data_IF_401604355016
#
_entry.id   IF_401604355016
#
_cell.length_a   1.000
_cell.length_b   1.000
_cell.length_c   1.000
_cell.angle_alpha   90.00
_cell.angle_beta   90.00
_cell.angle_gamma   90.00
#
_symmetry.space_group_name_H-M   'P 1'
#
loop_
_entity.id
_entity.type
_entity.pdbx_description
1 polymer ?
#
# COMPACT_ATOMS: atom_id res chain seq x y z
N UNK A 1 18.36 27.00 2.99
CA UNK A 1 17.70 26.36 3.88
C UNK A 1 17.20 25.50 3.96
N UNK A 2 16.92 24.49 4.85
CA UNK A 2 15.93 23.05 4.70
C UNK A 2 14.98 23.81 5.39
N UNK A 3 13.66 22.98 4.44
CA UNK A 3 12.19 23.08 4.91
C UNK A 3 12.14 22.86 6.29
N UNK A 4 11.52 23.26 7.58
CA UNK A 4 11.30 22.80 8.71
C UNK A 4 9.69 22.66 9.00
N UNK A 5 9.03 21.65 9.64
CA UNK A 5 8.04 21.33 10.27
C UNK A 5 7.72 20.85 11.67
N UNK A 6 6.86 22.14 12.03
CA UNK A 6 6.19 21.13 13.36
C UNK A 6 4.92 20.68 13.77
N UNK A 7 4.22 19.59 14.35
CA UNK A 7 3.08 18.80 14.53
C UNK A 7 2.98 18.20 16.06
N UNK A 8 2.34 18.37 16.24
CA UNK A 8 2.09 17.59 17.49
C UNK A 8 1.91 15.84 17.47
N UNK A 9 1.58 15.24 16.54
CA UNK A 9 1.37 14.16 16.03
C UNK A 9 2.49 13.76 15.07
N UNK A 10 3.44 12.84 14.84
CA UNK A 10 3.83 12.37 13.46
C UNK A 10 3.92 10.64 13.58
N UNK A 11 3.34 10.36 12.30
CA UNK A 11 2.82 8.95 11.99
C UNK A 11 3.61 8.55 11.08
N UNK A 12 4.49 7.17 10.90
CA UNK A 12 5.55 7.18 10.45
C UNK A 12 5.13 5.88 10.13
N UNK A 13 4.77 6.11 8.28
CA UNK A 13 4.32 5.19 7.90
C UNK A 13 2.63 5.05 7.56
N UNK A 14 2.39 5.07 5.72
CA UNK A 14 1.02 4.96 5.76
C UNK A 14 0.17 3.99 5.19
N UNK A 15 0.59 2.49 5.81
CA UNK A 15 -0.49 1.22 5.58
C UNK A 15 -1.43 2.05 6.96
N UNK A 16 -2.16 0.79 6.91
CA UNK A 16 -3.62 0.30 8.06
C UNK A 16 -3.23 0.76 8.74
N UNK A 17 -2.09 0.29 9.67
CA UNK A 17 -1.94 0.67 11.26
C UNK A 17 -1.53 2.48 11.05
N UNK A 18 -0.44 3.26 10.29
CA UNK A 18 -0.79 4.23 10.10
C UNK A 18 -1.89 5.20 10.04
N UNK A 19 -2.59 5.38 8.53
CA UNK A 19 -3.31 6.02 8.48
C UNK A 19 -4.59 5.83 9.45
N UNK A 20 -4.89 4.47 10.08
CA UNK A 20 -6.01 4.50 10.86
C UNK A 20 -5.66 5.08 11.95
N UNK A 21 -4.46 5.18 12.91
CA UNK A 21 -4.32 6.23 13.63
C UNK A 21 -4.04 7.40 13.43
N UNK A 22 -3.40 7.83 12.33
CA UNK A 22 -3.18 9.28 12.04
C UNK A 22 -4.72 9.92 11.85
N UNK A 23 -5.87 9.04 10.78
CA UNK A 23 -7.46 9.56 11.61
C UNK A 23 -7.88 9.69 12.79
N UNK A 24 -7.23 8.57 13.80
CA UNK A 24 -8.32 8.23 14.88
C UNK A 24 -7.54 9.86 15.85
N UNK A 25 -6.22 9.87 15.19
CA UNK A 25 -5.65 11.28 16.31
C UNK A 25 -5.88 12.85 15.84
N UNK A 26 -6.22 12.51 14.19
CA UNK A 26 -7.04 14.05 14.00
C UNK A 26 -8.81 14.30 14.15
N UNK A 27 -9.40 12.84 14.43
CA UNK A 27 -10.64 13.39 14.69
C UNK A 27 -10.43 13.36 16.56
N UNK A 28 -9.79 13.38 17.48
CA UNK A 28 -9.49 13.65 18.44
C UNK A 28 -9.18 15.29 18.49
N UNK A 29 -8.74 15.61 17.74
CA UNK A 29 -8.29 17.15 17.30
C UNK A 29 -6.55 17.41 17.61
N UNK A 30 -5.85 16.19 16.87
CA UNK A 30 -4.42 16.78 17.06
C UNK A 30 -4.24 17.43 15.76
N UNK A 31 -2.96 17.98 15.84
CA UNK A 31 -2.77 18.08 14.64
C UNK A 31 -1.45 16.88 14.14
N UNK A 32 -1.64 16.35 13.02
CA UNK A 32 -1.10 15.26 12.58
C UNK A 32 -0.43 15.39 11.28
N UNK A 33 1.15 15.03 11.18
CA UNK A 33 2.04 14.59 10.33
C UNK A 33 1.84 13.03 9.72
N UNK A 34 1.82 12.41 8.82
CA UNK A 34 1.41 11.11 8.17
C UNK A 34 2.85 11.61 7.13
N UNK A 35 3.89 10.37 7.32
CA UNK A 35 4.53 10.58 6.66
C UNK A 35 5.01 8.69 5.90
N UNK A 36 5.30 8.52 4.78
CA UNK A 36 5.52 7.86 4.41
C UNK A 36 6.64 7.17 3.13
N UNK A 37 7.08 6.90 2.87
CA UNK A 37 8.43 6.86 1.46
C UNK A 37 7.69 6.58 0.15
N UNK A 38 6.27 5.73 0.19
CA UNK A 38 5.45 5.29 -1.12
C UNK A 38 4.70 6.74 -1.28
N UNK A 39 4.26 7.75 -2.53
CA UNK A 39 3.91 8.13 -3.10
C UNK A 39 2.09 8.08 -2.65
N UNK A 40 1.75 7.21 -2.57
CA UNK A 40 0.54 6.90 -2.06
C UNK A 40 0.40 5.85 -0.76
N UNK A 41 -0.98 6.60 -0.02
CA UNK A 41 -1.14 5.92 0.94
C UNK A 41 -1.98 4.76 0.93
N UNK A 42 -1.93 3.73 2.09
CA UNK A 42 -2.36 2.26 1.80
C UNK A 42 -1.43 1.31 1.80
N UNK A 43 -0.05 1.68 2.04
CA UNK A 43 1.01 0.68 2.40
C UNK A 43 0.54 -0.58 1.44
N UNK A 44 1.58 -1.71 2.00
CA UNK A 44 1.69 -2.76 1.36
C UNK A 44 0.42 -3.36 1.31
N UNK A 45 -0.44 -3.03 2.32
CA UNK A 45 -2.18 -3.66 2.03
C UNK A 45 -2.90 -3.64 1.04
N UNK A 46 -2.95 -2.03 0.92
CA UNK A 46 -3.51 -1.54 -0.19
C UNK A 46 -2.68 -1.64 -1.86
N UNK A 47 -1.93 -1.10 -1.62
CA UNK A 47 -1.11 -1.44 -3.24
C UNK A 47 -0.56 -2.57 -3.62
N UNK A 48 0.11 -3.69 -2.62
CA UNK A 48 0.73 -4.78 -3.25
C UNK A 48 0.37 -6.07 -2.40
N UNK A 49 -0.80 -5.95 -1.67
CA UNK A 49 -0.79 -7.08 -1.26
C UNK A 49 -2.79 -7.48 -0.63
N UNK A 50 -2.98 -7.36 -0.08
CA UNK A 50 -4.34 -7.59 0.53
C UNK A 50 -5.70 -7.29 -0.32
N UNK A 51 -5.67 -6.37 -1.34
CA UNK A 51 -6.51 -5.81 -1.98
C UNK A 51 -6.28 -6.55 -3.60
N UNK A 52 -5.23 -6.00 -4.19
CA UNK A 52 -5.26 -6.72 -5.33
C UNK A 52 -5.04 -7.92 -4.79
N UNK A 53 -4.67 -8.93 -4.16
CA UNK A 53 -4.70 -10.23 -3.88
C UNK A 53 -6.51 -10.36 -4.12
N UNK A 54 -6.91 -9.76 -3.08
CA UNK A 54 -8.56 -10.03 -2.80
C UNK A 54 -9.19 -9.78 -4.50
N UNK A 55 -8.97 -8.80 -5.30
CA UNK A 55 -9.55 -9.00 -6.36
C UNK A 55 -9.18 -10.13 -7.35
N UNK A 56 -7.87 -10.49 -7.49
CA UNK A 56 -7.53 -11.76 -8.17
C UNK A 56 -8.44 -12.80 -8.02
N UNK A 57 -8.30 -13.04 -6.65
CA UNK A 57 -9.00 -14.58 -5.75
C UNK A 57 -10.32 -14.57 -6.41
N UNK A 58 -10.91 -13.24 -5.98
CA UNK A 58 -12.93 -13.42 -6.54
C UNK A 58 -12.82 -13.23 -8.03
N UNK A 59 -11.99 -12.98 -9.09
CA UNK A 59 -12.12 -13.53 -10.36
C UNK A 59 -11.98 -14.95 -10.68
N UNK A 60 -10.80 -15.99 -10.14
CA UNK A 60 -10.71 -17.17 -9.85
C UNK A 60 -11.70 -17.80 -9.25
N UNK A 61 -12.39 -17.44 -8.32
CA UNK A 61 -13.25 -18.32 -7.52
C UNK A 61 -14.96 -18.17 -8.14
N UNK A 62 -14.94 -17.16 -9.14
CA UNK A 62 -15.86 -17.05 -9.95
C UNK A 62 -16.25 -17.94 -10.90
N UNK A 63 -14.63 -18.06 -11.63
CA UNK A 63 -14.93 -19.29 -12.49
C UNK A 63 -14.65 -20.41 -12.01
N UNK A 64 -14.37 -20.75 -10.68
CA UNK A 64 -14.18 -21.88 -10.00
C UNK A 64 -15.83 -22.14 -9.60
N UNK A 65 -16.60 -21.40 -9.31
CA UNK A 65 -18.11 -21.56 -9.14
C UNK A 65 -18.56 -21.47 -10.15
N UNK A 66 -18.55 -21.31 -11.24
CA UNK A 66 -19.23 -21.53 -12.81
C UNK A 66 -18.83 -22.86 -13.54
N UNK A 67 -17.57 -23.84 -13.41
CA UNK A 67 -17.58 -24.64 -13.38
C UNK A 67 -17.87 -25.66 -12.48
N UNK A 68 -18.40 -25.66 -11.48
CA UNK A 68 -18.83 -26.62 -10.28
C UNK A 68 -20.19 -26.50 -10.48
N UNK A 69 -21.03 -25.39 -11.43
CA UNK A 69 -21.96 -25.55 -12.11
C UNK A 69 -23.07 -26.88 -12.50
N UNK A 70 -21.55 -26.93 -13.04
CA UNK A 70 -21.66 -28.58 -13.59
C UNK A 70 -22.45 -30.03 -13.54
N UNK A 71 -21.68 -29.93 -12.09
CA UNK A 71 -22.37 -30.81 -11.18
C UNK A 71 -23.99 -31.16 -10.96
N UNK A 72 -24.76 -29.48 -11.21
CA UNK A 72 -26.29 -29.21 -11.04
C UNK A 72 -26.80 -29.27 -12.31
N UNK A 73 -26.08 -29.85 -13.57
CA UNK A 73 -26.29 -29.61 -15.00
C UNK A 73 -26.64 -28.15 -15.91
N UNK A 74 -26.01 -27.44 -15.14
CA UNK A 74 -25.70 -26.24 -15.76
C UNK A 74 -24.34 -25.92 -16.23
N UNK A 75 -24.04 -26.16 -17.70
CA UNK A 75 -22.33 -26.38 -18.51
C UNK A 75 -22.08 -25.11 -18.62
N UNK A 76 -20.98 -24.32 -18.50
CA UNK A 76 -20.50 -23.14 -19.34
C UNK A 76 -18.99 -23.56 -20.39
N UNK A 77 -18.97 -22.70 -21.32
CA UNK A 77 -17.93 -23.38 -21.82
C UNK A 77 -16.65 -22.76 -21.62
N UNK A 78 -15.60 -22.70 -21.72
CA UNK A 78 -14.15 -22.43 -21.18
C UNK A 78 -14.36 -21.14 -21.27
N UNK A 79 -13.61 -20.27 -20.47
CA UNK A 79 -13.84 -18.92 -20.55
C UNK A 79 -12.66 -18.08 -21.70
N UNK A 80 -13.00 -17.36 -22.14
CA UNK A 80 -11.39 -16.39 -22.65
C UNK A 80 -10.65 -15.94 -21.39
N UNK A 81 -9.52 -15.13 -21.24
CA UNK A 81 -9.03 -15.00 -20.44
C UNK A 81 -7.82 -14.06 -21.22
N UNK A 82 -8.46 -12.91 -21.16
CA UNK A 82 -7.60 -11.31 -21.08
C UNK A 82 -6.95 -11.00 -20.20
N UNK A 83 -5.68 -11.54 -20.07
CA UNK A 83 -4.99 -10.90 -18.62
C UNK A 83 -4.83 -9.34 -18.62
N UNK A 84 -4.54 -9.01 -19.21
CA UNK A 84 -4.38 -7.09 -19.39
C UNK A 84 -5.82 -6.22 -18.42
N UNK A 85 -6.83 -7.34 -19.26
CA UNK A 85 -8.39 -6.58 -18.51
C UNK A 85 -8.56 -6.81 -16.90
N UNK A 86 -7.47 -8.20 -16.54
CA UNK A 86 -7.83 -8.78 -15.28
C UNK A 86 -6.97 -7.66 -14.25
N UNK A 87 -5.75 -7.19 -15.06
CA UNK A 87 -4.32 -6.62 -14.71
C UNK A 87 -5.42 -5.09 -14.33
N UNK A 88 -5.97 -4.10 -15.14
CA UNK A 88 -6.39 -3.32 -15.75
C UNK A 88 -7.89 -3.35 -14.25
N UNK A 89 -8.56 -4.39 -14.17
CA UNK A 89 -9.66 -3.88 -13.31
C UNK A 89 -8.71 -3.72 -12.06
N UNK A 90 -8.13 -4.55 -11.52
CA UNK A 90 -7.36 -4.81 -10.00
C UNK A 90 -6.66 -3.65 -10.17
N UNK A 91 -6.22 -2.70 -10.90
CA UNK A 91 -5.50 -1.63 -10.73
C UNK A 91 -6.53 -0.47 -10.39
N UNK A 92 -7.91 -0.68 -10.71
CA UNK A 92 -8.71 0.32 -10.91
C UNK A 92 -9.38 0.52 -9.35
N UNK A 93 -9.15 -0.51 -8.76
CA UNK A 93 -9.77 -1.27 -7.78
C UNK A 93 -8.58 -1.24 -6.44
N UNK A 94 -7.15 -0.75 -6.49
CA UNK A 94 -6.68 -0.33 -5.61
C UNK A 94 -6.45 1.43 -6.10
N UNK A 95 -6.51 2.35 -7.34
CA UNK A 95 -6.69 3.51 -7.25
C UNK A 95 -7.72 4.18 -6.87
N UNK A 96 -9.05 2.93 -7.04
CA UNK A 96 -10.29 3.88 -6.28
C UNK A 96 -9.66 4.20 -4.58
N UNK A 97 -9.51 3.03 -4.07
CA UNK A 97 -9.11 2.68 -2.34
C UNK A 97 -8.59 3.79 -2.10
N UNK A 98 -6.89 3.90 -3.00
CA UNK A 98 -6.17 5.04 -2.66
C UNK A 98 -6.82 6.51 -2.77
N UNK A 99 -7.36 6.64 -3.57
CA UNK A 99 -7.94 8.18 -3.77
C UNK A 99 -9.13 8.29 -2.44
N UNK A 100 -10.06 7.62 -2.07
CA UNK A 100 -10.44 7.29 -0.64
C UNK A 100 -9.88 7.40 0.46
N UNK A 101 -8.97 6.64 0.75
CA UNK A 101 -7.89 6.98 1.74
C UNK A 101 -7.36 8.30 1.63
N UNK A 102 -7.13 9.15 0.23
CA UNK A 102 -6.31 10.43 0.39
C UNK A 102 -7.42 11.35 0.78
N UNK A 103 -8.67 11.06 0.04
CA UNK A 103 -9.80 12.48 0.39
C UNK A 103 -10.14 12.01 2.15
N UNK A 104 -10.15 11.15 2.93
CA UNK A 104 -10.13 11.02 4.07
C UNK A 104 -9.19 11.74 4.66
N UNK A 105 -8.04 11.54 4.65
CA UNK A 105 -6.73 12.17 5.16
C UNK A 105 -7.02 13.69 4.91
N UNK A 106 -7.69 13.97 3.69
CA UNK A 106 -8.06 15.62 3.44
C UNK A 106 -8.80 16.28 4.11
N UNK A 107 -10.04 15.60 4.55
CA UNK A 107 -11.56 16.00 5.52
C UNK A 107 -10.81 16.19 6.78
N UNK A 108 -10.16 15.53 6.95
CA UNK A 108 -9.65 15.21 8.47
C UNK A 108 -8.56 16.30 8.62
N UNK A 109 -7.63 16.89 7.82
CA UNK A 109 -7.03 17.94 7.97
C UNK A 109 -5.49 17.50 7.82
N UNK A 110 -5.22 15.83 7.85
CA UNK A 110 -4.20 15.43 8.33
C UNK A 110 -3.36 15.61 7.00
N UNK A 111 -1.86 16.47 7.09
CA UNK A 111 -0.68 16.34 6.40
C UNK A 111 -0.45 15.01 6.00
N UNK A 112 -0.02 15.14 4.61
CA UNK A 112 1.03 14.18 4.48
C UNK A 112 2.42 14.56 3.72
N UNK A 113 3.22 13.83 4.01
CA UNK A 113 4.64 14.15 3.75
C UNK A 113 5.11 12.89 3.32
N UNK A 114 5.89 12.92 1.76
CA UNK A 114 6.57 11.73 0.84
C UNK A 114 7.98 12.50 1.17
N UNK A 115 8.43 10.73 1.82
CA UNK A 115 9.98 10.72 2.02
C UNK A 115 10.16 9.78 3.07
N UNK A 116 11.77 9.67 3.26
CA UNK A 116 12.01 8.45 4.22
C UNK A 116 12.19 9.43 5.69
N UNK A 117 12.09 8.64 6.48
CA UNK A 117 12.27 9.58 7.87
C UNK A 117 13.38 8.77 8.39
N UNK A 118 13.64 9.40 9.56
CA UNK A 118 14.90 8.66 9.85
C UNK A 118 14.83 9.96 11.37
N UNK A 119 14.76 9.37 12.92
CA UNK A 119 15.09 9.97 13.84
C UNK A 119 16.17 10.94 14.05
N UNK A 120 16.56 11.83 14.24
CA UNK A 120 17.80 12.70 14.69
C UNK A 120 17.75 12.61 16.10
N UNK A 121 17.05 12.66 17.05
CA UNK A 121 16.18 13.29 18.39
C UNK A 121 14.95 12.24 18.54
N UNK A 122 14.93 12.32 19.88
CA UNK A 122 13.39 11.93 20.72
C UNK A 122 12.22 12.98 20.26
N UNK A 123 12.63 14.05 19.71
CA UNK A 123 11.32 14.89 19.33
C UNK A 123 11.85 15.56 17.46
N UNK A 124 12.60 14.95 16.95
CA UNK A 124 13.07 15.49 15.83
C UNK A 124 13.47 14.27 14.74
N UNK A 125 12.45 14.48 13.59
CA UNK A 125 12.91 13.64 12.49
C UNK A 125 13.81 14.39 11.39
N UNK A 126 14.67 13.98 10.75
CA UNK A 126 14.87 14.30 8.86
C UNK A 126 14.26 13.53 7.92
N UNK A 127 13.25 13.92 7.54
CA UNK A 127 12.54 13.14 6.41
C UNK A 127 13.36 13.79 5.23
N UNK A 128 13.87 12.67 4.40
CA UNK A 128 14.75 12.70 2.85
C UNK A 128 13.33 12.99 2.13
N UNK A 129 12.79 13.75 1.03
CA UNK A 129 12.48 13.98 0.12
C UNK A 129 12.99 13.74 -1.27
N UNK A 130 11.81 13.72 -2.40
CA UNK A 130 12.54 13.93 -3.94
C UNK A 130 13.24 15.37 -4.10
N UNK A 131 12.64 16.54 -3.13
CA UNK A 131 13.37 17.82 -3.46
C UNK A 131 13.96 18.62 -2.27
N UNK A 132 14.43 16.91 -1.02
CA UNK A 132 15.44 17.87 -0.09
C UNK A 132 15.21 17.09 0.62
N UNK A 133 16.33 17.84 1.94
CA UNK A 133 15.36 17.56 3.53
C UNK A 133 14.76 18.19 3.62
N UNK A 134 13.57 17.66 4.55
CA UNK A 134 12.97 18.26 5.71
C UNK A 134 12.96 17.97 6.81
N UNK A 135 13.16 18.97 8.05
CA UNK A 135 13.10 18.41 9.57
C UNK A 135 12.01 19.01 9.66
N UNK A 136 11.64 17.63 10.84
CA UNK A 136 9.84 17.65 11.32
C UNK A 136 10.36 17.86 13.32
N UNK A 137 9.72 18.53 13.63
CA UNK A 137 9.76 18.61 15.03
C UNK A 137 8.34 18.01 15.69
N UNK A 138 7.96 17.51 16.83
CA UNK A 138 6.63 16.52 16.99
C UNK A 138 7.29 16.70 19.12
N UNK A 139 5.88 16.30 18.86
CA UNK A 139 5.85 15.90 20.97
C UNK A 139 5.58 14.51 20.72
N UNK A 140 5.11 13.87 19.65
CA UNK A 140 4.62 12.56 20.04
C UNK A 140 4.81 11.61 18.45
N UNK A 141 5.20 10.11 18.88
CA UNK A 141 5.40 9.52 17.37
C UNK A 141 4.89 8.04 17.43
N UNK A 142 4.16 8.04 16.62
CA UNK A 142 3.67 6.62 16.27
C UNK A 142 4.69 5.90 15.09
N UNK A 143 5.30 4.86 15.40
CA UNK A 143 6.03 4.25 14.18
C UNK A 143 5.07 3.15 13.63
N UNK A 144 4.75 2.77 12.45
CA UNK A 144 4.15 1.97 11.61
C UNK A 144 4.43 1.87 10.43
N UNK A 145 5.50 1.06 10.70
CA UNK A 145 6.97 1.49 9.10
C UNK A 145 6.22 0.28 8.48
N UNK A 146 5.45 -0.59 8.64
CA UNK A 146 5.39 -2.09 8.07
C UNK A 146 6.14 -3.39 7.98
N UNK A 147 6.12 -4.08 7.28
CA UNK A 147 7.35 -5.32 6.76
C UNK A 147 7.69 -4.85 5.15
N UNK A 148 8.79 -5.55 5.19
CA UNK A 148 9.40 -5.58 3.77
C UNK A 148 9.44 -7.32 3.18
N UNK A 149 9.25 -7.86 2.30
CA UNK A 149 9.74 -9.74 1.97
C UNK A 149 10.97 -10.20 2.67
N UNK A 150 10.98 -11.12 3.32
CA UNK A 150 12.58 -11.21 3.89
C UNK A 150 13.24 -11.70 2.34
N UNK A 151 14.69 -11.62 2.60
CA UNK A 151 15.54 -12.29 1.69
C UNK A 151 15.96 -13.63 2.22
N UNK A 152 16.07 -14.90 1.15
CA UNK A 152 16.62 -15.99 1.52
C UNK A 152 18.35 -16.00 0.99
N UNK A 153 19.40 -16.41 2.10
CA UNK A 153 20.34 -16.48 2.07
C UNK A 153 20.89 -17.63 0.82
N UNK A 154 21.59 -17.18 -0.61
CA UNK A 154 22.12 -17.71 -1.44
C UNK A 154 20.78 -17.81 -2.28
N UNK A 155 19.97 -17.43 -2.39
CA UNK A 155 18.70 -17.17 -3.52
C UNK A 155 18.75 -15.36 -4.22
N UNK A 156 19.19 -15.57 -5.26
CA UNK A 156 19.55 -14.68 -5.93
C UNK A 156 17.92 -13.89 -5.65
N UNK A 157 18.27 -12.66 -5.56
CA UNK A 157 16.81 -11.69 -5.18
C UNK A 157 16.95 -10.93 -6.37
N UNK A 158 17.87 -10.76 -7.30
CA UNK A 158 17.31 -9.87 -8.90
C UNK A 158 17.15 -10.23 -9.78
N UNK A 159 17.06 -12.15 -9.90
CA UNK A 159 16.84 -13.07 -10.98
C UNK A 159 15.01 -12.40 -11.40
N UNK A 160 15.07 -12.21 -12.60
CA UNK A 160 13.68 -12.17 -13.08
C UNK A 160 12.08 -13.09 -13.11
N UNK A 161 13.19 -14.16 -13.22
CA UNK A 161 11.50 -15.36 -12.39
C UNK A 161 11.84 -15.51 -10.89
N UNK A 162 12.32 -14.53 -9.89
CA UNK A 162 12.11 -14.76 -8.61
C UNK A 162 11.13 -13.58 -8.33
N UNK A 163 10.14 -14.14 -7.95
CA UNK A 163 8.94 -13.42 -7.55
C UNK A 163 8.58 -13.48 -6.13
N UNK A 164 8.37 -11.98 -6.00
CA UNK A 164 7.66 -11.99 -4.27
C UNK A 164 6.38 -11.68 -4.35
N UNK A 165 5.77 -11.54 -3.23
CA UNK A 165 4.47 -11.30 -2.77
C UNK A 165 4.34 -9.87 -3.28
N UNK A 166 4.92 -9.09 -3.77
CA UNK A 166 4.73 -7.89 -4.38
C UNK A 166 4.80 -7.94 -5.77
N UNK A 167 5.44 -8.68 -6.34
CA UNK A 167 6.11 -8.70 -8.29
C UNK A 167 4.95 -9.66 -8.72
N UNK A 168 4.35 -10.68 -7.59
CA UNK A 168 3.51 -11.76 -8.03
C UNK A 168 1.94 -10.90 -8.52
N UNK A 169 1.83 -10.42 -8.10
CA UNK A 169 1.11 -9.34 -8.42
C UNK A 169 0.85 -8.44 -9.53
N UNK A 170 1.96 -8.54 -9.80
CA UNK A 170 2.19 -6.75 -10.94
C UNK A 170 1.27 -8.11 -12.11
N UNK A 171 1.58 -9.46 -12.33
CA UNK A 171 0.87 -10.10 -13.44
C UNK A 171 1.15 -9.63 -14.66
N UNK A 172 2.68 -9.78 -15.06
CA UNK A 172 3.49 -9.45 -16.04
C UNK A 172 2.82 -10.20 -17.13
N UNK A 173 2.51 -11.75 -17.12
CA UNK A 173 2.57 -12.82 -17.83
C UNK A 173 1.77 -13.48 -16.86
N UNK A 174 1.50 -14.44 -17.52
CA UNK A 174 1.11 -16.34 -17.39
C UNK A 174 2.46 -16.94 -17.26
N UNK A 175 3.04 -17.35 -16.06
CA UNK A 175 4.03 -18.59 -16.28
C UNK A 175 3.52 -20.04 -16.89
N UNK A 176 4.43 -20.33 -17.93
CA UNK A 176 3.92 -21.97 -18.43
C UNK A 176 4.25 -23.09 -17.51
N UNK A 177 5.04 -22.18 -16.54
CA UNK A 177 5.39 -23.58 -15.44
C UNK A 177 5.56 -22.93 -14.09
#
# INVERSE_FOLDING_TARGET
MGESRQTELVVIGAGPGGYAAAFRAADLGKQVLLIDRDPELGGVCLNRGCIPSKALLHISKVMDQAKHLEIMGVKYGNPEIKIDKIRDYKNKIVSQLNSGIAQMAKARKVQTLQGLASFVSNTELKVQTSTGNVTTTFDQCIIAGGSASASIPNVPTDHPSLLTSRTALDLEDIPER
#
